data_IF_040107890909
#
_entry.id   IF_040107890909
#
_cell.length_a   1.000
_cell.length_b   1.000
_cell.length_c   1.000
_cell.angle_alpha   90.00
_cell.angle_beta   90.00
_cell.angle_gamma   90.00
#
_symmetry.space_group_name_H-M   'P 1'
#
loop_
_entity.id
_entity.type
_entity.pdbx_description
1 polymer ?
#
# COMPACT_ATOMS: atom_id res chain seq x y z
N UNK A 1 53.68 -33.41 56.64
CA UNK A 1 53.74 -31.78 55.27
C UNK A 1 52.26 -31.63 55.63
N UNK A 2 51.81 -30.35 56.35
CA UNK A 2 50.26 -30.13 56.62
C UNK A 2 50.00 -28.97 55.34
N UNK A 3 49.13 -29.47 54.89
CA UNK A 3 48.77 -28.19 53.28
C UNK A 3 47.81 -27.53 53.89
N UNK A 4 47.95 -26.15 54.54
CA UNK A 4 47.05 -25.63 55.19
C UNK A 4 46.32 -24.75 53.66
N UNK A 5 44.63 -24.99 54.07
CA UNK A 5 44.05 -25.07 52.70
C UNK A 5 43.46 -23.53 52.35
N UNK A 6 43.84 -22.78 51.62
CA UNK A 6 43.44 -21.41 51.30
C UNK A 6 42.22 -20.99 50.81
N UNK A 7 40.97 -22.09 51.25
CA UNK A 7 39.46 -21.85 50.75
C UNK A 7 38.81 -20.45 50.82
N UNK A 8 39.41 -19.71 51.45
CA UNK A 8 38.42 -18.13 52.03
C UNK A 8 39.20 -17.51 50.46
N UNK A 9 39.88 -17.58 49.78
CA UNK A 9 40.41 -16.44 48.75
C UNK A 9 40.01 -17.04 47.71
N UNK A 10 39.74 -18.54 47.49
CA UNK A 10 38.97 -18.75 46.33
C UNK A 10 37.59 -18.68 46.31
N UNK A 11 36.91 -18.71 47.33
CA UNK A 11 35.62 -18.39 46.98
C UNK A 11 35.03 -16.92 46.87
N UNK A 12 36.17 -15.64 47.39
CA UNK A 12 36.03 -14.42 47.17
C UNK A 12 36.18 -14.10 45.57
N UNK A 13 36.96 -14.89 45.03
CA UNK A 13 37.68 -14.17 43.47
C UNK A 13 36.53 -15.27 42.45
N UNK A 14 35.54 -16.49 43.06
CA UNK A 14 35.09 -17.14 42.67
C UNK A 14 33.27 -16.30 42.14
N UNK A 15 33.12 -15.33 43.20
CA UNK A 15 31.94 -14.81 43.67
C UNK A 15 31.81 -13.50 42.68
N UNK A 16 33.39 -12.79 42.76
CA UNK A 16 33.53 -12.05 41.77
C UNK A 16 33.08 -12.29 40.60
N UNK A 17 33.54 -13.76 39.72
CA UNK A 17 33.70 -13.87 38.40
C UNK A 17 32.19 -14.34 38.41
N UNK A 18 31.45 -14.52 39.41
CA UNK A 18 30.27 -14.92 39.20
C UNK A 18 29.17 -13.57 38.93
N UNK A 19 29.67 -12.54 39.89
CA UNK A 19 28.76 -11.10 39.55
C UNK A 19 29.27 -10.56 38.30
N UNK A 20 31.12 -10.77 37.62
CA UNK A 20 30.87 -10.17 36.43
C UNK A 20 30.42 -11.02 35.24
N UNK A 21 29.93 -12.25 35.44
CA UNK A 21 29.55 -12.99 34.53
C UNK A 21 27.94 -12.47 34.53
N UNK A 22 27.31 -12.32 35.71
CA UNK A 22 25.76 -11.95 35.55
C UNK A 22 25.61 -10.35 35.48
N UNK A 23 26.21 -9.66 35.54
CA UNK A 23 26.39 -8.07 34.80
C UNK A 23 26.33 -7.81 33.47
N UNK A 24 27.49 -8.89 33.56
CA UNK A 24 27.74 -8.92 31.43
C UNK A 24 26.25 -9.84 30.85
N UNK A 25 25.99 -10.86 31.36
CA UNK A 25 24.80 -11.52 30.85
C UNK A 25 23.15 -10.51 30.95
N UNK A 26 23.20 -9.85 31.91
CA UNK A 26 22.03 -8.44 32.08
C UNK A 26 21.94 -7.55 31.39
N UNK A 27 23.29 -7.34 30.87
CA UNK A 27 23.46 -6.33 29.86
C UNK A 27 23.25 -6.75 28.80
N UNK A 28 23.41 -7.84 28.20
CA UNK A 28 23.36 -8.57 27.16
C UNK A 28 21.60 -8.76 26.39
N UNK A 29 21.12 -9.09 27.46
CA UNK A 29 19.84 -9.28 27.55
C UNK A 29 18.85 -8.05 27.91
N UNK A 30 19.29 -6.77 28.26
CA UNK A 30 18.86 -5.55 27.60
C UNK A 30 18.92 -5.53 26.49
N UNK A 31 20.07 -5.79 25.50
CA UNK A 31 20.34 -4.97 24.18
C UNK A 31 19.34 -6.19 23.00
N UNK A 32 19.23 -7.35 23.84
CA UNK A 32 18.32 -8.28 22.88
C UNK A 32 16.89 -7.75 22.98
N UNK A 33 16.26 -7.64 24.48
CA UNK A 33 14.78 -6.80 24.44
C UNK A 33 14.77 -5.59 23.86
N UNK A 34 15.99 -4.82 24.15
CA UNK A 34 15.93 -3.15 22.90
C UNK A 34 15.89 -3.59 21.63
N UNK A 35 16.22 -4.32 21.37
CA UNK A 35 15.86 -5.36 19.93
C UNK A 35 15.18 -5.14 19.48
N UNK A 36 14.70 -6.42 20.06
CA UNK A 36 13.01 -6.71 19.95
C UNK A 36 12.17 -6.01 20.28
N UNK A 37 12.14 -5.52 21.22
CA UNK A 37 11.08 -4.10 21.16
C UNK A 37 10.87 -3.12 19.72
N UNK A 38 12.45 -2.59 19.24
CA UNK A 38 12.85 -1.87 17.77
C UNK A 38 11.58 -3.04 17.07
N UNK A 39 11.97 -4.01 16.59
CA UNK A 39 11.73 -4.57 15.88
C UNK A 39 10.20 -5.27 15.72
N UNK A 40 9.57 -5.26 16.95
CA UNK A 40 7.94 -5.09 16.97
C UNK A 40 7.16 -4.04 16.41
N UNK A 41 7.93 -2.55 16.96
CA UNK A 41 7.36 -1.20 17.04
C UNK A 41 7.61 -1.33 15.14
N UNK A 42 9.15 -1.84 14.05
CA UNK A 42 8.98 -1.65 12.49
C UNK A 42 7.91 -2.19 12.19
N UNK A 43 7.61 -3.90 12.99
CA UNK A 43 6.85 -4.52 12.27
C UNK A 43 4.91 -3.89 12.39
N UNK A 44 4.63 -3.27 13.42
CA UNK A 44 3.57 -2.72 13.59
C UNK A 44 3.48 -1.77 12.29
N UNK A 45 4.73 -0.73 12.49
CA UNK A 45 4.40 0.12 11.59
C UNK A 45 4.51 0.13 10.03
N UNK A 46 5.14 -1.34 9.55
CA UNK A 46 4.77 -1.86 8.34
C UNK A 46 3.34 -2.13 8.17
N UNK A 47 2.76 -3.13 8.93
CA UNK A 47 1.40 -3.42 9.18
C UNK A 47 0.81 -2.56 8.86
N UNK A 48 0.92 -1.34 9.12
CA UNK A 48 -0.55 -0.08 9.65
C UNK A 48 -0.49 0.67 8.36
N UNK A 49 1.08 0.87 7.84
CA UNK A 49 1.17 1.63 6.30
C UNK A 49 0.78 0.69 5.38
N UNK A 50 0.80 -1.03 5.11
CA UNK A 50 0.10 -1.46 4.28
C UNK A 50 -1.48 -1.22 4.63
N UNK A 51 -2.03 -1.64 5.91
CA UNK A 51 -3.51 -1.13 5.71
C UNK A 51 -3.81 0.32 5.02
N UNK A 52 -3.37 1.32 5.69
CA UNK A 52 -3.42 2.90 5.02
C UNK A 52 -3.01 2.64 3.68
N UNK A 53 -2.29 1.68 2.60
CA UNK A 53 -2.43 1.82 1.33
C UNK A 53 -3.79 0.78 1.00
N UNK A 54 -4.46 -0.26 1.72
CA UNK A 54 -5.89 -0.75 1.56
C UNK A 54 -6.35 -0.10 1.27
N UNK A 55 -7.15 0.91 2.29
CA UNK A 55 -7.72 1.53 2.76
C UNK A 55 -7.52 2.60 0.97
N UNK A 56 -6.93 3.08 0.85
CA UNK A 56 -6.70 4.05 -0.37
C UNK A 56 -7.42 3.65 -1.87
N UNK A 57 -7.47 1.46 -1.79
CA UNK A 57 -7.30 1.04 -2.93
C UNK A 57 -9.11 0.76 -2.39
N UNK A 58 -9.30 0.53 -1.62
CA UNK A 58 -11.08 0.48 -1.17
C UNK A 58 -11.26 1.49 -1.32
N UNK A 59 -11.00 2.84 -0.96
CA UNK A 59 -11.67 4.49 -1.18
C UNK A 59 -11.92 4.22 -2.63
N UNK A 60 -10.78 4.27 -3.57
CA UNK A 60 -10.92 4.03 -5.06
C UNK A 60 -12.04 3.28 -5.31
N UNK A 61 -12.38 2.23 -5.05
CA UNK A 61 -13.23 1.12 -5.79
C UNK A 61 -14.34 1.47 -4.95
N UNK A 62 -14.42 2.17 -4.45
CA UNK A 62 -16.12 2.45 -3.43
C UNK A 62 -16.10 4.18 -4.57
N UNK A 63 -15.12 4.64 -4.18
CA UNK A 63 -15.55 5.78 -5.76
C UNK A 63 -16.08 5.32 -6.88
N UNK A 64 -15.87 4.27 -7.35
CA UNK A 64 -16.11 4.09 -9.05
C UNK A 64 -17.39 3.15 -8.66
N UNK A 65 -17.66 1.92 -7.80
CA UNK A 65 -19.55 2.02 -7.31
C UNK A 65 -20.10 2.95 -7.23
N UNK A 66 -19.67 4.15 -6.55
CA UNK A 66 -20.85 5.75 -6.44
C UNK A 66 -21.08 6.10 -7.92
N UNK A 67 -19.91 6.41 -8.81
CA UNK A 67 -20.04 6.48 -9.99
C UNK A 67 -20.91 5.86 -10.87
N UNK A 68 -20.68 4.44 -11.11
CA UNK A 68 -21.90 3.29 -11.53
C UNK A 68 -23.12 3.31 -11.16
N UNK A 69 -23.43 3.64 -9.79
CA UNK A 69 -23.80 3.74 -9.20
C UNK A 69 -25.27 4.99 -9.84
N UNK A 70 -24.73 6.12 -9.73
CA UNK A 70 -24.68 7.42 -10.31
C UNK A 70 -25.53 7.48 -11.70
N UNK A 71 -24.87 6.96 -12.83
CA UNK A 71 -25.19 6.55 -13.86
C UNK A 71 -26.16 5.66 -14.25
N UNK A 72 -26.97 5.54 -13.33
CA UNK A 72 -28.47 4.32 -13.21
C UNK A 72 -28.78 3.37 -14.28
N UNK A 73 -29.01 3.62 -15.41
CA UNK A 73 -29.06 2.71 -16.91
C UNK A 73 -28.22 3.44 -17.67
N UNK A 74 -27.66 4.48 -17.38
CA UNK A 74 -27.20 5.29 -18.85
C UNK A 74 -25.08 4.43 -18.87
N UNK A 75 -24.54 4.54 -20.23
CA UNK A 75 -23.64 4.44 -20.13
C UNK A 75 -22.29 4.35 -19.78
N UNK A 76 -21.37 3.51 -18.93
CA UNK A 76 -20.19 4.22 -18.34
C UNK A 76 -19.81 5.03 -18.93
N UNK A 77 -19.58 6.48 -18.59
CA UNK A 77 -18.66 7.36 -19.27
C UNK A 77 -17.16 8.13 -18.42
N UNK A 78 -16.95 7.23 -17.40
CA UNK A 78 -15.74 7.39 -16.51
C UNK A 78 -14.45 7.79 -17.72
N UNK A 79 -13.83 8.59 -17.72
CA UNK A 79 -12.52 8.74 -18.52
C UNK A 79 -11.51 9.33 -17.61
N UNK A 80 -10.28 9.55 -18.07
CA UNK A 80 -9.20 10.14 -17.81
C UNK A 80 -9.32 11.49 -17.72
N UNK A 81 -10.35 12.07 -17.52
CA UNK A 81 -10.37 13.68 -18.04
C UNK A 81 -9.40 14.81 -17.12
N UNK A 82 -8.88 14.10 -15.98
CA UNK A 82 -7.78 14.79 -15.52
C UNK A 82 -6.28 14.56 -15.94
N UNK A 83 -5.12 15.52 -15.48
CA UNK A 83 -3.70 15.20 -15.83
C UNK A 83 -3.01 15.99 -14.66
N UNK A 84 -1.78 15.59 -14.60
CA UNK A 84 -0.90 16.00 -13.49
C UNK A 84 0.15 15.30 -13.91
N UNK A 85 1.71 16.68 -13.49
CA UNK A 85 2.72 16.16 -13.99
C UNK A 85 3.46 14.74 -12.75
N UNK A 86 3.81 14.20 -13.55
CA UNK A 86 4.38 12.92 -12.90
C UNK A 86 5.62 13.23 -11.72
N UNK A 87 5.17 13.10 -10.15
CA UNK A 87 5.71 13.65 -9.18
C UNK A 87 5.83 13.10 -7.73
N UNK A 88 6.60 12.78 -7.26
CA UNK A 88 6.20 12.29 -5.80
C UNK A 88 6.41 10.84 -6.28
N UNK A 89 7.15 10.58 -4.62
CA UNK A 89 7.46 9.17 -4.29
C UNK A 89 6.76 8.39 -4.89
N UNK A 90 5.56 8.24 -4.34
CA UNK A 90 4.15 6.93 -4.27
C UNK A 90 4.59 6.75 -6.13
N UNK A 91 4.46 8.03 -7.51
CA UNK A 91 4.03 7.53 -8.72
C UNK A 91 5.67 6.54 -8.86
N UNK A 92 6.71 7.40 -8.55
CA UNK A 92 7.73 6.53 -9.03
C UNK A 92 7.79 5.10 -8.41
N UNK A 93 7.17 4.93 -7.66
CA UNK A 93 7.29 3.68 -6.88
C UNK A 93 6.02 2.28 -8.06
N UNK A 94 5.10 2.78 -8.54
CA UNK A 94 4.50 2.63 -9.65
C UNK A 94 4.66 2.45 -11.02
N UNK A 95 6.24 2.85 -11.04
CA UNK A 95 7.08 2.83 -12.14
C UNK A 95 6.86 4.12 -13.43
N UNK A 96 6.08 5.17 -12.72
CA UNK A 96 6.03 6.54 -13.20
C UNK A 96 7.33 7.32 -13.17
N UNK A 97 8.36 7.33 -14.11
CA UNK A 97 9.91 7.60 -13.09
C UNK A 97 9.72 9.02 -14.56
N UNK A 98 8.73 9.24 -15.74
CA UNK A 98 8.81 10.33 -16.87
C UNK A 98 8.40 11.40 -16.10
N UNK A 99 9.34 12.61 -15.49
CA UNK A 99 8.75 13.56 -14.91
C UNK A 99 8.05 14.92 -16.24
N UNK A 100 8.86 14.49 -17.26
CA UNK A 100 8.54 15.43 -18.26
C UNK A 100 6.63 15.00 -19.04
N UNK A 101 6.40 13.84 -18.27
CA UNK A 101 4.77 13.45 -18.91
C UNK A 101 3.99 13.61 -17.51
N UNK A 102 2.41 13.45 -18.64
CA UNK A 102 1.29 13.63 -17.14
C UNK A 102 0.88 12.43 -16.92
N UNK A 103 0.45 11.86 -15.72
CA UNK A 103 -0.38 11.49 -15.65
C UNK A 103 -1.89 11.11 -15.74
N UNK A 104 -2.64 10.64 -16.67
CA UNK A 104 -4.00 10.92 -16.80
C UNK A 104 -4.89 10.10 -15.37
N UNK A 105 -5.70 10.61 -15.33
CA UNK A 105 -6.55 9.44 -14.25
C UNK A 105 -7.82 10.29 -13.82
N UNK A 106 -8.94 9.75 -13.77
CA UNK A 106 -10.61 9.86 -13.25
C UNK A 106 -10.45 10.84 -12.23
N UNK A 107 -10.15 10.03 -10.89
CA UNK A 107 -10.51 10.51 -9.63
C UNK A 107 -9.11 10.58 -9.00
N UNK A 108 -8.95 11.47 -8.32
CA UNK A 108 -7.27 11.75 -6.76
C UNK A 108 -8.03 12.19 -5.92
N UNK A 109 -7.44 11.46 -4.92
CA UNK A 109 -7.23 11.89 -3.41
C UNK A 109 -5.65 11.95 -2.86
N UNK A 110 -5.55 12.31 -2.01
CA UNK A 110 -4.13 12.94 -1.24
C UNK A 110 -4.03 13.06 0.21
N UNK A 111 -3.21 13.14 0.91
CA UNK A 111 -3.37 12.95 2.11
C UNK A 111 -4.11 12.81 2.86
N UNK A 112 -4.89 11.60 2.75
CA UNK A 112 -6.20 11.27 3.37
C UNK A 112 -5.54 10.79 4.56
N UNK A 113 -6.22 10.62 5.88
CA UNK A 113 -5.96 10.11 7.00
C UNK A 113 -6.39 8.65 7.12
N UNK A 114 -5.47 7.90 7.27
CA UNK A 114 -5.86 6.62 7.37
C UNK A 114 -7.54 6.51 8.93
N UNK A 115 -7.34 7.35 9.93
CA UNK A 115 -8.55 7.32 10.67
C UNK A 115 -9.21 8.87 10.64
N UNK A 116 -10.15 9.26 10.35
CA UNK A 116 -11.05 9.76 10.61
C UNK A 116 -11.64 9.71 12.00
N UNK A 117 -12.03 8.50 12.26
CA UNK A 117 -12.21 8.26 13.65
C UNK A 117 -11.42 8.50 14.63
N UNK A 118 -11.82 9.84 15.19
CA UNK A 118 -11.68 10.20 16.66
C UNK A 118 -10.13 11.21 16.47
N UNK A 119 -10.34 11.81 18.08
CA UNK A 119 -8.46 11.96 17.93
C UNK A 119 -7.66 11.53 18.29
N UNK A 120 -7.34 10.68 17.89
CA UNK A 120 -6.39 9.30 17.71
C UNK A 120 -5.39 10.02 17.05
N UNK A 121 -4.37 10.27 17.73
CA UNK A 121 -2.57 11.27 17.17
C UNK A 121 -1.96 10.15 16.81
N UNK A 122 -1.72 8.95 17.05
CA UNK A 122 -1.60 7.80 16.77
C UNK A 122 -1.84 7.30 15.47
N UNK A 123 -3.03 7.14 14.70
CA UNK A 123 -2.94 6.65 13.59
C UNK A 123 -3.28 7.83 12.74
N UNK A 124 -3.44 9.36 13.34
CA UNK A 124 -3.46 10.42 12.39
C UNK A 124 -1.88 10.69 11.70
N UNK A 125 -1.14 10.38 11.76
CA UNK A 125 0.31 10.10 11.23
C UNK A 125 0.18 9.16 10.07
N UNK A 126 -0.53 8.49 9.69
CA UNK A 126 -0.27 7.47 8.60
C UNK A 126 -1.56 7.96 7.72
N UNK A 127 -1.09 8.23 6.65
CA UNK A 127 -1.83 8.84 5.81
C UNK A 127 -1.91 7.72 4.17
N UNK A 128 -2.84 8.20 3.31
CA UNK A 128 -2.44 7.43 2.08
C UNK A 128 -3.17 8.65 0.83
N UNK A 129 -2.50 8.15 -0.04
CA UNK A 129 -3.48 8.86 -1.15
C UNK A 129 -3.52 7.65 -2.38
N UNK A 130 -4.68 8.13 -3.04
CA UNK A 130 -5.17 6.88 -4.17
C UNK A 130 -5.49 7.63 -5.93
N UNK A 131 -5.44 7.28 -6.72
CA UNK A 131 -5.63 7.39 -8.18
C UNK A 131 -6.78 6.34 -8.83
N UNK A 132 -7.55 7.29 -9.13
CA UNK A 132 -8.46 6.02 -10.36
C UNK A 132 -7.96 6.47 -11.76
N UNK A 133 -7.87 5.34 -12.10
CA UNK A 133 -7.48 5.43 -13.66
C UNK A 133 -8.55 4.16 -14.49
N UNK A 134 -9.16 4.84 -15.50
CA UNK A 134 -9.63 4.17 -16.67
C UNK A 134 -8.11 3.44 -17.58
N UNK A 135 -8.35 2.22 -18.02
CA UNK A 135 -7.31 1.44 -18.61
C UNK A 135 -7.68 0.55 -19.82
N UNK A 136 -6.96 0.33 -21.00
CA UNK A 136 -7.57 -0.26 -22.18
C UNK A 136 -7.80 -1.72 -21.70
N UNK A 137 -8.70 -2.25 -22.74
CA UNK A 137 -8.69 -3.88 -22.60
C UNK A 137 -7.27 -4.65 -22.67
N UNK A 138 -7.28 -5.01 -21.82
CA UNK A 138 -5.91 -6.08 -21.61
C UNK A 138 -5.95 -7.65 -21.78
N UNK A 139 -5.77 -8.37 -23.10
CA UNK A 139 -6.07 -9.93 -22.99
C UNK A 139 -5.18 -11.28 -22.05
N UNK A 140 -4.27 -10.03 -21.29
CA UNK A 140 -3.21 -10.95 -20.25
C UNK A 140 -3.69 -10.51 -18.76
N UNK A 141 -5.30 -9.86 -18.50
CA UNK A 141 -5.42 -10.00 -17.50
C UNK A 141 -6.85 -11.42 -16.77
N UNK A 142 -6.72 -12.43 -18.16
CA UNK A 142 -7.11 -13.54 -18.55
C UNK A 142 -6.05 -14.44 -17.19
N UNK A 143 -4.86 -14.33 -16.77
CA UNK A 143 -3.73 -15.16 -16.14
C UNK A 143 -2.57 -14.15 -15.85
N UNK A 144 -3.19 -13.93 -14.64
CA UNK A 144 -1.57 -13.60 -13.60
C UNK A 144 0.08 -12.88 -14.28
N UNK A 145 -0.09 -11.92 -15.25
CA UNK A 145 1.44 -11.71 -15.83
C UNK A 145 1.08 -10.15 -15.96
N UNK A 146 2.22 -9.36 -15.28
CA UNK A 146 2.34 -7.52 -15.04
C UNK A 146 2.80 -6.84 -15.55
N UNK A 147 2.00 -6.09 -16.19
CA UNK A 147 3.08 -4.54 -16.69
C UNK A 147 2.87 -4.57 -17.81
N UNK A 148 2.22 -3.31 -19.14
CA UNK A 148 2.88 -2.02 -19.25
C UNK A 148 2.21 -1.36 -18.95
N UNK A 149 2.53 0.51 -18.57
CA UNK A 149 2.36 1.35 -18.47
C UNK A 149 1.40 2.18 -19.71
N UNK A 150 0.48 2.28 -19.91
CA UNK A 150 -0.25 3.39 -21.02
C UNK A 150 -1.43 4.57 -20.10
N UNK A 151 -0.97 5.25 -19.38
CA UNK A 151 -1.73 6.27 -18.77
C UNK A 151 -0.79 8.00 -18.63
N UNK A 152 0.37 7.45 -19.18
CA UNK A 152 1.14 8.88 -19.44
C UNK A 152 0.95 9.19 -20.61
N UNK A 153 0.32 10.08 -21.23
CA UNK A 153 0.51 10.49 -22.68
C UNK A 153 -1.33 10.58 -22.10
N UNK A 154 -1.96 10.98 -23.81
CA UNK A 154 -3.53 11.53 -23.88
C UNK A 154 -4.48 10.16 -24.09
N UNK A 155 -5.19 10.21 -23.08
CA UNK A 155 -6.51 9.39 -23.16
C UNK A 155 -7.09 8.82 -24.47
N UNK A 156 -6.70 7.79 -24.99
CA UNK A 156 -7.53 7.51 -26.83
C UNK A 156 -8.15 6.15 -26.35
N UNK A 157 -8.79 6.41 -25.01
CA UNK A 157 -10.00 5.28 -24.95
C UNK A 157 -11.54 6.19 -25.27
N UNK A 158 -12.35 5.84 -26.12
CA UNK A 158 -13.51 6.62 -26.42
C UNK A 158 -14.79 5.70 -25.13
N UNK A 159 -14.96 6.62 -24.28
CA UNK A 159 -16.22 6.50 -23.41
C UNK A 159 -17.35 5.93 -23.90
N UNK A 160 -17.86 6.19 -24.57
CA UNK A 160 -19.40 6.26 -25.31
C UNK A 160 -19.68 5.16 -26.37
N UNK A 161 -18.70 3.96 -26.86
CA UNK A 161 -19.73 2.74 -27.58
C UNK A 161 -20.60 2.23 -26.63
N UNK A 162 -21.65 1.75 -26.86
CA UNK A 162 -22.47 0.86 -26.42
C UNK A 162 -21.97 -0.63 -26.97
N UNK A 163 -20.79 -1.16 -26.12
CA UNK A 163 -19.53 -1.88 -27.24
C UNK A 163 -20.42 -3.33 -25.96
N UNK A 164 -20.23 -4.53 -26.30
CA UNK A 164 -20.03 -5.73 -25.53
C UNK A 164 -18.58 -6.04 -24.78
N UNK A 165 -18.00 -5.06 -24.83
CA UNK A 165 -16.80 -5.13 -24.70
C UNK A 165 -16.22 -4.49 -22.59
N UNK A 166 -16.04 -5.31 -21.93
CA UNK A 166 -15.39 -5.49 -20.65
C UNK A 166 -14.70 -4.03 -20.20
N UNK A 167 -15.04 -3.32 -19.95
CA UNK A 167 -14.34 -2.22 -19.22
C UNK A 167 -13.24 -2.20 -17.82
N UNK A 168 -11.94 -1.69 -18.52
CA UNK A 168 -11.28 -1.82 -16.92
C UNK A 168 -10.40 -0.86 -16.47
N UNK A 169 -10.63 -0.77 -15.20
CA UNK A 169 -9.86 0.60 -14.15
C UNK A 169 -8.41 -0.49 -13.69
N UNK A 170 -8.10 0.75 -13.29
CA UNK A 170 -6.76 0.55 -11.95
C UNK A 170 -6.65 2.10 -11.50
N UNK A 171 -6.70 1.30 -9.57
CA UNK A 171 -6.85 1.54 -8.91
C UNK A 171 -5.01 1.96 -7.83
N UNK A 172 -4.46 2.81 -8.44
CA UNK A 172 -3.17 3.17 -7.58
C UNK A 172 -3.40 3.52 -6.20
N UNK A 173 -2.72 2.96 -4.96
CA UNK A 173 -2.43 3.90 -3.95
C UNK A 173 -1.33 3.50 -3.62
N UNK A 174 -1.17 4.47 -2.23
CA UNK A 174 0.52 4.49 -1.72
C UNK A 174 0.02 5.15 -0.41
N UNK A 175 -0.10 4.03 0.48
CA UNK A 175 0.34 3.78 1.87
C UNK A 175 1.44 4.94 2.29
N UNK A 176 1.24 6.14 3.45
CA UNK A 176 2.36 6.92 4.07
C UNK A 176 2.45 6.40 5.97
N UNK A 177 3.59 6.00 6.17
CA UNK A 177 4.14 5.99 7.70
C UNK A 177 4.67 6.94 7.89
N UNK A 178 4.49 7.47 9.53
CA UNK A 178 5.06 8.98 9.77
C UNK A 178 6.06 9.65 9.43
N UNK A 179 6.15 11.01 9.20
CA UNK A 179 6.56 11.69 8.46
C UNK A 179 6.87 11.19 6.92
N UNK A 180 6.16 10.11 6.69
CA UNK A 180 6.46 9.92 5.40
C UNK A 180 7.94 8.99 5.04
N UNK A 181 8.06 8.52 5.99
CA UNK A 181 9.62 7.29 6.10
C UNK A 181 9.02 5.89 5.46
N UNK A 182 8.15 5.43 5.35
CA UNK A 182 7.79 4.81 4.55
C UNK A 182 6.74 4.57 3.95
N UNK A 183 6.83 4.03 2.83
CA UNK A 183 5.95 3.86 1.71
C UNK A 183 5.66 2.50 1.18
N UNK A 184 4.46 2.63 1.26
CA UNK A 184 3.94 0.96 0.91
C UNK A 184 2.77 1.17 -0.46
N UNK A 185 3.21 0.61 -2.17
CA UNK A 185 2.79 1.20 -3.07
C UNK A 185 1.45 -0.14 -2.90
N UNK A 186 0.87 0.08 -3.72
CA UNK A 186 -0.37 -0.95 -3.87
C UNK A 186 -0.77 -0.48 -5.26
N UNK A 187 -1.52 -1.70 -6.32
CA UNK A 187 -2.62 -1.18 -7.07
C UNK A 187 -3.75 -2.62 -6.99
N UNK A 188 -4.15 -2.13 -7.85
CA UNK A 188 -6.07 -2.82 -7.94
C UNK A 188 -6.35 -2.70 -9.27
N UNK A 189 -6.51 -4.00 -10.07
CA UNK A 189 -7.37 -4.10 -11.78
C UNK A 189 -8.76 -4.40 -11.42
N UNK A 190 -9.31 -4.05 -11.81
CA UNK A 190 -10.92 -3.56 -11.77
C UNK A 190 -11.53 -3.89 -12.86
N UNK A 191 -12.94 -4.38 -12.85
CA UNK A 191 -13.41 -4.19 -14.33
C UNK A 191 -14.78 -4.37 -14.40
N UNK A 192 -16.15 -3.45 -15.11
CA UNK A 192 -17.28 -3.70 -15.27
C UNK A 192 -17.63 -3.73 -16.53
N UNK A 193 -18.91 -3.92 -16.90
CA UNK A 193 -19.69 -4.36 -17.87
C UNK A 193 -19.01 -5.27 -18.56
N UNK A 194 -20.28 -6.16 -19.68
CA UNK A 194 -19.87 -7.54 -20.17
C UNK A 194 -20.76 -8.85 -20.54
N UNK A 195 -22.13 -8.72 -20.68
CA UNK A 195 -22.19 -9.99 -20.75
C UNK A 195 -23.16 -9.69 -22.21
N UNK A 196 -22.32 -10.39 -23.44
CA UNK A 196 -23.01 -10.87 -25.16
C UNK A 196 -24.14 -10.14 -25.68
N UNK A 197 -25.20 -9.88 -24.98
CA UNK A 197 -26.52 -9.68 -25.70
C UNK A 197 -27.18 -7.95 -25.85
N UNK A 198 -26.81 -7.01 -24.38
CA UNK A 198 -27.71 -6.04 -24.19
C UNK A 198 -26.36 -4.81 -24.11
N UNK A 199 -24.75 -4.89 -24.11
CA UNK A 199 -24.13 -3.77 -23.98
C UNK A 199 -24.05 -3.72 -22.84
N UNK A 200 -23.26 -2.62 -22.56
CA UNK A 200 -22.66 -2.14 -20.82
C UNK A 200 -23.62 -2.36 -19.63
N UNK A 201 -24.01 -3.41 -19.86
CA UNK A 201 -25.04 -3.78 -18.41
C UNK A 201 -24.58 -4.42 -17.01
N UNK A 202 -23.62 -4.92 -17.38
CA UNK A 202 -22.89 -5.22 -15.65
C UNK A 202 -22.53 -3.85 -15.21
N UNK A 203 -22.73 -3.65 -14.42
CA UNK A 203 -22.57 -2.43 -13.45
C UNK A 203 -22.15 -3.05 -12.05
N UNK A 204 -21.81 -4.09 -11.60
CA UNK A 204 -21.04 -4.94 -11.07
C UNK A 204 -19.21 -5.07 -11.03
N UNK A 205 -18.50 -4.19 -10.42
CA UNK A 205 -17.33 -4.50 -10.05
C UNK A 205 -16.83 -5.70 -10.03
N UNK A 206 -15.95 -6.03 -10.93
CA UNK A 206 -15.73 -7.04 -10.70
C UNK A 206 -13.63 -7.16 -10.70
N UNK A 207 -13.20 -7.52 -9.04
CA UNK A 207 -12.05 -7.61 -8.79
C UNK A 207 -11.17 -8.15 -9.80
N UNK A 208 -9.97 -8.11 -10.85
CA UNK A 208 -9.30 -8.84 -11.40
C UNK A 208 -8.03 -9.70 -10.93
N UNK A 209 -7.73 -8.57 -9.94
CA UNK A 209 -6.24 -9.04 -9.01
C UNK A 209 -5.57 -7.99 -8.45
N UNK A 210 -4.53 -7.90 -7.48
CA UNK A 210 -4.15 -7.06 -7.29
C UNK A 210 -2.43 -7.36 -6.85
N UNK A 211 -1.68 -6.29 -6.50
CA UNK A 211 -0.32 -6.34 -6.65
C UNK A 211 0.25 -5.14 -5.90
N UNK A 212 1.46 -5.52 -5.84
CA UNK A 212 2.38 -4.53 -5.14
C UNK A 212 3.72 -4.63 -5.69
N UNK A 213 3.82 -3.26 -6.46
CA UNK A 213 5.01 -2.96 -7.34
C UNK A 213 6.02 -3.37 -5.86
#
# INVERSE_FOLDING_TARGET
MILKSNKKGFVLALTLLVLLAISSFSVAMMGVIQQNSKASVRSHQVNTVNQAAEFGLDSGRLWLVDQMSKSGTAAITITNATNRSISGACLALHGYTNTSNNIHYAFRKINQNFAEIGTETDFGRYTYEYYVQRIGNHTTLNGYNFIPQSTEGADTLTPTTYNNRRIFYRVISCGYGPNRNKIVPLQLFLSAGGDGATGNVGRSINIEGYYKP
#
